data_IF_435594880245
#
_entry.id   IF_435594880245
#
_cell.length_a   1.000
_cell.length_b   1.000
_cell.length_c   1.000
_cell.angle_alpha   90.00
_cell.angle_beta   90.00
_cell.angle_gamma   90.00
#
_symmetry.space_group_name_H-M   'P 1'
#
loop_
_entity.id
_entity.type
_entity.pdbx_description
1 polymer ?
#
# COMPACT_ATOMS: atom_id res chain seq x y z
N UNK A 1 -1.92 -6.55 -3.58
CA UNK A 1 -2.16 -6.53 -2.06
C UNK A 1 -3.42 -5.34 -2.67
N UNK A 2 -3.37 -4.29 -3.17
CA UNK A 2 -4.39 -3.05 -3.18
C UNK A 2 -5.80 -3.94 -3.08
N UNK A 3 -6.04 -4.82 -4.61
CA UNK A 3 -6.63 -5.14 -4.89
C UNK A 3 -7.60 -6.50 -4.11
N UNK A 4 -6.59 -7.56 -3.10
CA UNK A 4 -6.77 -8.17 -2.33
C UNK A 4 -8.00 -7.73 -1.00
N UNK A 5 -7.23 -6.43 -0.66
CA UNK A 5 -8.15 -5.99 0.62
C UNK A 5 -9.27 -5.10 0.07
N UNK A 6 -9.32 -4.65 -1.05
CA UNK A 6 -10.35 -3.82 -2.23
C UNK A 6 -11.74 -5.47 -2.10
N UNK A 7 -11.25 -6.57 -2.83
CA UNK A 7 -11.81 -7.38 -2.20
C UNK A 7 -12.25 -8.34 -1.66
N UNK A 8 -11.83 -8.00 -0.25
CA UNK A 8 -11.95 -8.59 0.90
C UNK A 8 -13.40 -7.82 1.61
N UNK A 9 -13.18 -6.00 1.44
CA UNK A 9 -14.23 -5.05 1.93
C UNK A 9 -15.67 -5.01 0.74
N UNK A 10 -15.50 -5.58 -0.11
CA UNK A 10 -16.48 -5.55 -1.13
C UNK A 10 -17.47 -6.67 -0.84
N UNK A 11 -16.52 -7.97 -0.57
CA UNK A 11 -17.35 -9.07 -0.31
C UNK A 11 -17.98 -9.18 1.08
N UNK A 12 -17.57 -8.38 1.93
CA UNK A 12 -17.78 -8.65 3.19
C UNK A 12 -19.20 -7.53 3.33
N UNK A 13 -19.02 -6.05 2.63
CA UNK A 13 -20.21 -5.44 2.15
C UNK A 13 -20.85 -5.74 1.32
N UNK A 14 -21.79 -7.13 0.78
CA UNK A 14 -22.33 -7.45 0.01
C UNK A 14 -22.49 -6.93 -1.18
N UNK A 15 -21.27 -6.06 -1.83
CA UNK A 15 -21.29 -5.34 -3.10
C UNK A 15 -21.23 -6.33 -4.50
N UNK A 16 -22.09 -5.96 -5.13
CA UNK A 16 -22.20 -7.18 -6.54
C UNK A 16 -20.92 -6.92 -7.40
N UNK A 17 -20.10 -7.86 -6.61
CA UNK A 17 -18.59 -8.35 -7.95
C UNK A 17 -17.97 -7.99 -8.85
N UNK A 18 -19.27 -8.39 -9.61
CA UNK A 18 -19.57 -8.43 -11.00
C UNK A 18 -19.33 -7.10 -11.81
N UNK A 19 -20.03 -6.08 -11.33
CA UNK A 19 -20.61 -4.99 -11.26
C UNK A 19 -19.29 -3.84 -10.61
N UNK A 20 -18.71 -4.37 -9.88
CA UNK A 20 -17.48 -3.73 -9.40
C UNK A 20 -16.16 -3.84 -10.26
N UNK A 21 -15.78 -4.86 -10.87
CA UNK A 21 -15.03 -5.56 -11.71
C UNK A 21 -14.01 -4.24 -12.45
N UNK A 22 -14.57 -3.38 -13.17
CA UNK A 22 -13.80 -2.12 -13.43
C UNK A 22 -12.94 -1.43 -12.65
N UNK A 23 -13.78 -1.49 -11.69
CA UNK A 23 -13.48 -0.19 -10.33
C UNK A 23 -12.12 -0.60 -9.81
N UNK A 24 -12.43 -2.36 -9.67
CA UNK A 24 -10.74 -3.01 -9.67
C UNK A 24 -9.73 -3.12 -10.24
N UNK A 25 -9.84 -3.65 -11.42
CA UNK A 25 -9.39 -3.47 -12.70
C UNK A 25 -8.61 -1.91 -12.71
N UNK A 26 -9.53 -0.94 -12.44
CA UNK A 26 -8.99 0.72 -12.26
C UNK A 26 -8.08 0.79 -11.24
N UNK A 27 -8.38 0.28 -10.28
CA UNK A 27 -7.52 0.37 -8.75
C UNK A 27 -5.77 -0.48 -8.95
N UNK A 28 -6.51 -1.47 -9.56
CA UNK A 28 -4.86 -2.07 -10.28
C UNK A 28 -3.68 -1.69 -10.85
N UNK A 29 -4.57 -1.08 -12.63
CA UNK A 29 -3.44 -0.56 -13.28
C UNK A 29 -3.08 0.81 -12.87
N UNK A 30 -4.26 1.10 -12.10
CA UNK A 30 -3.62 2.66 -11.40
C UNK A 30 -2.23 2.93 -10.51
N UNK A 31 -2.84 1.98 -9.17
CA UNK A 31 -1.75 1.33 -8.95
C UNK A 31 -0.27 1.17 -9.11
N UNK A 32 -0.52 0.35 -10.02
CA UNK A 32 0.44 -0.36 -11.04
C UNK A 32 1.49 0.44 -11.81
N UNK A 33 0.79 1.50 -11.92
CA UNK A 33 1.30 2.80 -13.52
C UNK A 33 1.90 4.12 -12.22
N UNK A 34 1.89 3.96 -11.26
CA UNK A 34 2.10 5.18 -9.95
C UNK A 34 3.76 4.11 -9.75
N UNK A 35 3.54 2.99 -9.53
CA UNK A 35 4.77 1.83 -9.19
C UNK A 35 5.55 2.14 -9.98
N UNK A 36 5.27 2.18 -11.80
CA UNK A 36 6.13 2.01 -12.71
C UNK A 36 6.69 3.38 -13.07
N UNK A 37 5.54 4.10 -12.57
CA UNK A 37 6.35 5.61 -12.77
C UNK A 37 7.37 6.09 -12.04
N UNK A 38 7.32 5.71 -10.26
CA UNK A 38 8.03 5.80 -9.44
C UNK A 38 9.60 5.04 -9.56
N UNK A 39 9.72 3.35 -10.10
CA UNK A 39 10.55 2.88 -10.92
C UNK A 39 11.43 3.32 -12.03
N UNK A 40 10.55 3.89 -12.75
CA UNK A 40 11.35 4.89 -14.03
C UNK A 40 12.29 6.04 -13.57
N UNK A 41 12.06 7.11 -12.63
CA UNK A 41 12.31 8.34 -11.96
C UNK A 41 13.40 7.50 -11.74
N UNK A 42 13.43 6.43 -10.41
CA UNK A 42 14.21 5.91 -9.60
C UNK A 42 15.69 5.45 -10.47
N UNK A 43 15.24 4.60 -11.43
CA UNK A 43 16.30 4.10 -12.47
C UNK A 43 17.42 5.64 -13.00
N UNK A 44 16.39 6.66 -13.61
CA UNK A 44 17.20 7.45 -14.25
C UNK A 44 18.33 8.21 -12.69
N UNK A 45 17.54 8.42 -11.68
CA UNK A 45 18.39 8.86 -10.89
C UNK A 45 19.75 8.21 -10.33
N UNK A 46 19.90 6.82 -9.90
CA UNK A 46 20.09 5.77 -9.81
C UNK A 46 21.56 5.17 -10.81
N UNK A 47 21.11 5.64 -11.42
CA UNK A 47 22.47 5.32 -12.77
C UNK A 47 23.77 5.62 -12.24
N UNK A 48 24.19 6.29 -11.48
CA UNK A 48 25.23 6.73 -10.97
C UNK A 48 25.52 6.04 -9.72
N UNK A 49 24.70 5.53 -8.82
CA UNK A 49 24.78 5.29 -7.77
C UNK A 49 25.54 3.99 -7.80
N UNK A 50 26.86 3.81 -6.77
CA UNK A 50 27.73 2.88 -6.47
C UNK A 50 26.76 1.57 -6.04
N UNK A 51 25.88 1.79 -4.74
CA UNK A 51 25.29 0.84 -4.17
C UNK A 51 24.00 0.70 -4.74
N UNK A 52 23.24 -0.19 -5.10
CA UNK A 52 22.33 -0.50 -6.06
C UNK A 52 21.52 -1.69 -5.35
N UNK A 53 19.99 -2.16 -5.18
CA UNK A 53 19.65 -3.10 -4.58
C UNK A 53 19.38 -3.66 -5.97
N UNK A 54 18.74 -5.37 -5.76
CA UNK A 54 18.76 -5.74 -7.25
C UNK A 54 17.44 -5.77 -8.39
N UNK A 55 16.34 -4.92 -7.23
CA UNK A 55 15.49 -4.53 -8.10
C UNK A 55 15.30 -3.32 -8.68
N UNK A 56 16.40 -2.48 -8.10
CA UNK A 56 17.04 -0.94 -8.92
C UNK A 56 17.73 -1.30 -10.35
N UNK A 57 18.52 -2.77 -9.92
CA UNK A 57 19.39 -2.94 -10.91
C UNK A 57 18.72 -3.24 -12.23
N UNK A 58 17.35 -4.56 -11.82
CA UNK A 58 16.75 -4.78 -12.98
C UNK A 58 15.64 -3.40 -13.71
N UNK A 59 15.53 -2.21 -12.44
CA UNK A 59 14.54 -1.26 -13.14
C UNK A 59 15.92 -0.80 -14.56
N UNK A 60 16.65 -0.07 -14.05
CA UNK A 60 18.00 0.37 -14.82
C UNK A 60 18.58 -0.57 -16.20
N UNK A 61 18.37 -1.85 -16.08
CA UNK A 61 18.59 -2.90 -17.05
C UNK A 61 17.37 -2.70 -18.10
N UNK A 62 15.95 -2.81 -17.35
CA UNK A 62 15.35 -2.87 -18.49
C UNK A 62 13.60 -1.87 -18.54
N UNK A 63 14.49 -0.55 -18.46
CA UNK A 63 13.90 0.72 -18.79
C UNK A 63 12.88 0.69 -19.36
N UNK A 64 13.45 0.57 -20.66
CA UNK A 64 12.44 0.38 -22.07
C UNK A 64 11.39 -0.58 -21.75
N UNK A 65 11.17 -1.45 -21.05
CA UNK A 65 9.99 -2.52 -20.55
C UNK A 65 9.25 -2.21 -19.64
N UNK A 66 9.73 -1.54 -19.05
CA UNK A 66 9.08 -0.48 -17.77
C UNK A 66 7.86 0.70 -18.56
N UNK A 67 8.68 1.25 -19.30
CA UNK A 67 7.87 2.63 -20.03
C UNK A 67 6.82 1.75 -20.98
N UNK A 68 7.30 0.94 -21.95
CA UNK A 68 5.75 -0.08 -22.31
C UNK A 68 4.87 -0.71 -21.49
N UNK A 69 5.04 -1.28 -20.25
CA UNK A 69 4.42 -2.01 -18.90
C UNK A 69 3.49 -0.46 -18.36
N UNK A 70 4.09 0.94 -18.66
CA UNK A 70 3.04 2.07 -18.05
C UNK A 70 2.66 2.64 -19.01
N UNK A 71 2.72 2.62 -20.67
CA UNK A 71 1.74 3.25 -21.25
C UNK A 71 0.33 1.77 -21.39
N UNK A 72 0.80 0.33 -21.59
CA UNK A 72 -0.16 -0.38 -20.92
C UNK A 72 -1.01 -0.51 -20.10
N UNK A 73 -0.37 -0.41 -19.08
CA UNK A 73 -1.39 -0.02 -17.80
C UNK A 73 -1.88 1.32 -17.73
N UNK A 74 -1.56 2.52 -18.57
CA UNK A 74 -2.13 3.60 -18.42
C UNK A 74 -3.50 3.31 -19.51
N UNK A 75 -3.22 2.82 -20.60
CA UNK A 75 -4.02 2.25 -21.77
C UNK A 75 -5.42 1.65 -21.13
N UNK A 76 -5.17 0.72 -20.38
CA UNK A 76 -6.13 0.08 -19.80
C UNK A 76 -6.83 0.67 -18.47
N UNK A 77 -6.30 1.29 -17.84
CA UNK A 77 -7.07 2.16 -16.76
C UNK A 77 -8.17 2.93 -17.71
N UNK A 78 -7.56 3.76 -18.00
CA UNK A 78 -8.88 4.42 -19.43
C UNK A 78 -9.48 3.80 -19.79
N UNK A 79 -9.63 3.26 -20.57
CA UNK A 79 -10.64 1.95 -20.72
C UNK A 79 -11.54 1.62 -19.92
N UNK A 80 -10.97 1.18 -18.49
CA UNK A 80 -11.69 1.19 -17.36
C UNK A 80 -12.34 2.10 -16.71
N UNK A 81 -11.92 3.54 -16.61
CA UNK A 81 -12.53 4.54 -16.85
C UNK A 81 -13.98 4.77 -17.25
N UNK A 82 -13.87 4.63 -18.67
CA UNK A 82 -14.49 4.76 -19.60
C UNK A 82 -15.75 3.17 -19.14
N UNK A 83 -15.35 2.46 -18.65
CA UNK A 83 -16.25 1.47 -18.03
C UNK A 83 -17.26 1.58 -16.83
N UNK A 84 -16.86 2.39 -15.91
CA UNK A 84 -17.12 3.07 -14.96
C UNK A 84 -18.09 3.96 -15.02
N UNK A 85 -19.44 4.18 -15.45
CA UNK A 85 -20.28 5.32 -15.68
C UNK A 85 -20.66 5.80 -13.95
N UNK A 86 -20.07 5.38 -13.02
CA UNK A 86 -20.10 5.93 -11.74
C UNK A 86 -19.62 7.46 -11.40
N UNK A 87 -19.88 8.63 -11.90
CA UNK A 87 -19.75 9.54 -11.94
C UNK A 87 -19.29 10.10 -10.56
N UNK A 88 -19.77 9.95 -9.59
CA UNK A 88 -18.90 10.13 -8.34
C UNK A 88 -17.79 9.40 -7.42
N UNK A 89 -18.03 8.16 -8.01
CA UNK A 89 -17.12 7.27 -8.04
C UNK A 89 -15.26 7.46 -8.84
N UNK A 90 -16.01 8.38 -9.95
CA UNK A 90 -14.93 8.97 -11.00
C UNK A 90 -14.29 9.92 -10.33
N UNK A 91 -15.33 11.27 -9.94
CA UNK A 91 -14.57 12.21 -9.51
C UNK A 91 -13.75 11.82 -7.90
N UNK A 92 -14.28 11.20 -7.46
CA UNK A 92 -13.69 10.69 -5.82
C UNK A 92 -11.72 10.04 -6.10
N UNK A 93 -12.06 9.26 -7.07
CA UNK A 93 -10.85 8.71 -8.21
C UNK A 93 -9.96 9.78 -8.78
N UNK A 94 -10.41 10.62 -9.12
CA UNK A 94 -9.59 11.55 -9.54
C UNK A 94 -9.17 12.54 -8.50
N UNK A 95 -9.72 13.14 -7.58
CA UNK A 95 -9.41 13.84 -6.64
C UNK A 95 -8.24 13.08 -5.72
N UNK A 96 -8.23 11.68 -5.59
CA UNK A 96 -7.14 11.25 -4.69
C UNK A 96 -6.16 11.11 -5.43
N UNK A 97 -6.27 11.07 -7.09
CA UNK A 97 -5.34 11.29 -7.45
C UNK A 97 -4.84 12.48 -7.96
N UNK A 98 -5.15 13.33 -7.77
CA UNK A 98 -5.01 14.75 -7.67
C UNK A 98 -3.96 14.68 -6.06
N UNK A 99 -4.76 14.45 -4.84
CA UNK A 99 -4.14 14.84 -3.80
C UNK A 99 -2.70 13.69 -3.99
N UNK A 100 -2.47 12.56 -3.96
CA UNK A 100 -1.43 11.48 -4.50
C UNK A 100 -0.37 12.50 -5.27
N UNK A 101 -1.07 13.27 -6.42
CA UNK A 101 0.18 13.89 -7.31
C UNK A 101 0.91 14.68 -6.83
N UNK A 102 -0.04 15.52 -6.18
CA UNK A 102 0.59 16.85 -5.63
C UNK A 102 1.07 16.46 -4.56
N UNK A 103 1.20 15.54 -3.45
CA UNK A 103 1.92 15.22 -2.26
C UNK A 103 3.03 14.64 -2.73
N UNK A 104 3.25 13.61 -3.84
CA UNK A 104 4.21 12.80 -4.38
C UNK A 104 5.35 14.35 -5.07
N UNK A 105 5.08 15.07 -5.36
CA UNK A 105 5.54 16.58 -6.14
C UNK A 105 6.01 16.89 -5.49
N UNK A 106 5.19 17.50 -4.14
CA UNK A 106 5.65 18.22 -2.64
C UNK A 106 6.96 17.51 -2.38
N UNK A 107 6.60 16.37 -2.14
CA UNK A 107 7.44 15.45 -1.34
C UNK A 107 9.17 15.38 -2.22
N UNK A 108 8.95 14.90 -4.15
CA UNK A 108 9.81 14.98 -4.87
C UNK A 108 10.95 16.18 -5.07
N UNK A 109 9.93 16.94 -5.05
CA UNK A 109 11.29 18.55 -5.34
C UNK A 109 11.29 19.13 -4.62
N UNK A 110 10.41 19.34 -2.76
CA UNK A 110 10.72 20.00 -1.74
C UNK A 110 11.66 20.12 -1.11
N UNK A 111 12.34 21.03 -0.73
CA UNK A 111 13.42 20.65 0.06
C UNK A 111 13.58 20.15 1.59
N UNK A 112 15.07 19.59 1.50
CA UNK A 112 14.75 18.03 2.42
C UNK A 112 15.40 18.86 3.90
N UNK A 113 14.33 20.05 4.08
CA UNK A 113 14.75 20.67 5.66
C UNK A 113 13.72 20.39 6.81
N UNK A 114 13.46 18.55 6.66
CA UNK A 114 12.42 18.47 7.80
C UNK A 114 13.28 17.35 8.45
N UNK A 115 13.46 18.10 10.22
CA UNK A 115 13.36 17.29 10.97
C UNK A 115 12.71 16.42 11.62
N UNK A 116 11.68 15.85 10.39
CA UNK A 116 10.31 15.59 10.95
C UNK A 116 10.13 14.49 12.02
N UNK A 117 9.67 14.71 13.45
CA UNK A 117 9.07 13.42 14.40
C UNK A 117 8.32 12.04 13.59
N UNK A 118 7.73 12.48 12.73
CA UNK A 118 6.60 11.85 12.61
C UNK A 118 6.57 11.02 11.30
N UNK A 119 6.60 9.53 10.93
CA UNK A 119 6.23 9.27 9.80
C UNK A 119 5.78 9.92 8.40
N UNK A 120 5.54 10.92 8.10
CA UNK A 120 4.71 11.76 7.29
C UNK A 120 4.49 11.28 5.59
N UNK A 121 6.11 10.31 5.10
CA UNK A 121 5.52 9.63 3.63
C UNK A 121 5.26 8.45 4.03
N UNK A 122 5.24 7.32 4.48
CA UNK A 122 4.76 6.30 5.27
C UNK A 122 2.92 6.82 5.46
N UNK A 123 3.17 7.47 6.05
CA UNK A 123 1.37 7.94 6.87
C UNK A 123 0.73 8.27 5.56
N UNK A 124 1.11 8.95 4.72
CA UNK A 124 0.49 9.57 3.61
C UNK A 124 0.57 8.21 2.57
N UNK A 125 0.86 7.65 2.46
CA UNK A 125 1.12 6.40 1.17
C UNK A 125 -0.39 5.62 2.09
N UNK A 126 -0.17 4.92 3.52
CA UNK A 126 -1.11 4.62 4.03
C UNK A 126 -2.42 4.92 3.61
N UNK A 127 -2.57 6.36 4.11
CA UNK A 127 -4.06 6.71 3.80
C UNK A 127 -4.08 6.90 2.09
N UNK A 128 -3.53 6.98 1.59
CA UNK A 128 -3.76 6.52 -0.31
C UNK A 128 -4.36 5.41 0.00
N UNK A 129 -3.63 4.37 0.10
CA UNK A 129 -4.18 2.76 0.35
C UNK A 129 -5.19 2.88 1.29
N UNK A 130 -5.44 3.46 2.06
CA UNK A 130 -7.07 3.02 2.23
C UNK A 130 -8.15 3.69 1.88
N UNK A 131 -8.27 4.98 1.65
CA UNK A 131 -8.63 5.53 0.78
C UNK A 131 -8.95 5.08 -0.53
N UNK A 132 -8.26 4.32 -1.64
CA UNK A 132 -7.92 3.53 -2.60
C UNK A 132 -9.38 2.62 -2.32
N UNK A 133 -8.70 1.30 -1.60
CA UNK A 133 -9.39 0.60 -0.83
C UNK A 133 -11.25 0.84 -0.50
N UNK A 134 -11.12 1.86 0.39
CA UNK A 134 -12.58 2.03 0.72
C UNK A 134 -13.23 2.92 -0.74
N UNK A 135 -12.34 3.10 -1.35
CA UNK A 135 -13.46 4.26 -2.45
C UNK A 135 -13.64 2.66 -3.53
N UNK A 136 -12.48 1.90 -4.03
CA UNK A 136 -12.77 0.82 -4.94
C UNK A 136 -14.04 -0.23 -4.59
N UNK A 137 -14.05 -0.20 -2.77
CA UNK A 137 -14.90 -1.36 -2.50
C UNK A 137 -16.54 -0.67 -2.22
N UNK A 138 -16.61 0.85 -2.78
CA UNK A 138 -17.60 1.38 -2.51
C UNK A 138 -17.99 1.99 -0.42
N UNK A 139 -17.34 1.56 -0.34
CA UNK A 139 -17.60 1.56 1.51
C UNK A 139 -16.94 3.19 2.17
N UNK A 140 -17.81 3.59 1.10
CA UNK A 140 -17.24 5.47 1.34
C UNK A 140 -18.02 6.69 2.27
N UNK A 141 -19.13 5.48 2.69
CA UNK A 141 -19.57 6.76 3.66
C UNK A 141 -19.52 6.47 5.13
N UNK A 142 -19.60 7.77 5.50
CA UNK A 142 -19.31 8.58 6.92
C UNK A 142 -20.01 7.37 8.35
N UNK A 143 -19.91 6.27 8.23
CA UNK A 143 -20.16 5.56 9.54
C UNK A 143 -19.10 4.97 10.07
N UNK A 144 -19.30 4.53 11.50
CA UNK A 144 -18.76 3.64 12.63
C UNK A 144 -17.81 2.82 12.14
N UNK A 145 -18.28 1.58 11.11
CA UNK A 145 -18.30 0.56 10.42
C UNK A 145 -16.51 1.19 9.60
N UNK A 146 -17.30 1.78 8.58
CA UNK A 146 -16.16 2.36 7.93
C UNK A 146 -15.04 3.41 8.58
N UNK A 147 -15.12 3.84 9.38
CA UNK A 147 -14.17 4.13 9.66
C UNK A 147 -13.43 3.13 11.12
N UNK A 148 -13.59 2.37 11.18
CA UNK A 148 -12.77 1.05 12.02
C UNK A 148 -11.70 0.42 10.41
N UNK A 149 -13.20 0.38 9.88
CA UNK A 149 -12.05 -0.17 8.44
C UNK A 149 -11.04 0.57 7.72
N UNK A 150 -11.42 1.82 7.60
CA UNK A 150 -10.00 2.99 6.96
C UNK A 150 -9.17 2.99 7.98
N UNK A 151 -9.59 3.22 9.45
CA UNK A 151 -8.82 3.25 10.74
C UNK A 151 -7.09 1.99 10.29
N UNK A 152 -8.09 0.72 10.40
CA UNK A 152 -7.64 -0.51 10.18
C UNK A 152 -6.41 -0.90 9.34
N UNK A 153 -7.35 -0.50 8.08
CA UNK A 153 -6.55 -0.28 7.00
C UNK A 153 -5.26 0.28 7.01
N UNK A 154 -5.28 1.53 7.06
CA UNK A 154 -4.25 2.44 7.46
C UNK A 154 -3.40 2.44 8.38
N UNK A 155 -3.76 1.65 9.11
CA UNK A 155 -2.68 1.11 10.23
C UNK A 155 -1.56 0.07 10.16
N UNK A 156 -2.44 -1.17 9.11
CA UNK A 156 -1.81 -1.91 8.51
C UNK A 156 -0.90 -1.59 7.65
N UNK A 157 -1.59 -0.96 6.75
CA UNK A 157 -0.41 -0.26 5.56
C UNK A 157 0.84 0.71 6.43
N UNK A 158 0.50 1.09 7.08
CA UNK A 158 1.51 2.34 8.36
C UNK A 158 2.45 1.27 8.06
N UNK A 159 2.41 -0.21 9.16
CA UNK A 159 3.11 -0.60 9.51
C UNK A 159 3.69 -1.38 9.11
N UNK A 160 3.30 -1.93 7.56
CA UNK A 160 3.73 -2.29 6.66
C UNK A 160 5.02 -1.56 5.99
N UNK A 161 5.24 -0.16 5.59
CA UNK A 161 5.99 0.79 4.71
C UNK A 161 6.85 1.41 6.02
N UNK A 162 6.41 0.69 7.75
CA UNK A 162 7.50 1.18 8.39
C UNK A 162 8.25 0.12 9.29
N UNK A 163 8.00 -1.33 8.97
CA UNK A 163 8.65 -2.38 8.65
C UNK A 163 9.57 -2.24 7.33
N UNK A 164 9.32 -1.79 6.28
CA UNK A 164 9.89 -2.00 4.93
C UNK A 164 10.94 -0.77 5.01
N UNK A 165 10.67 0.44 5.22
CA UNK A 165 11.81 1.52 5.50
C UNK A 165 12.70 1.55 7.25
N UNK A 166 12.16 0.25 8.02
CA UNK A 166 13.24 0.20 9.14
C UNK A 166 14.27 -1.28 8.75
N UNK A 167 13.83 -1.95 7.55
CA UNK A 167 14.56 -2.83 6.56
C UNK A 167 15.91 -2.50 6.22
N UNK A 168 15.27 -1.13 5.14
CA UNK A 168 15.80 -0.88 4.26
C UNK A 168 16.58 0.40 5.02
N UNK A 169 16.47 1.01 6.08
CA UNK A 169 17.06 2.47 6.82
C UNK A 169 18.87 2.64 5.76
N UNK A 170 19.79 1.54 6.00
CA UNK A 170 20.55 1.72 5.50
C UNK A 170 20.99 2.20 3.87
N UNK A 171 20.18 1.75 3.08
CA UNK A 171 20.06 2.17 1.88
C UNK A 171 19.47 3.06 1.38
N UNK A 172 18.30 3.58 2.65
CA UNK A 172 17.67 4.67 2.26
C UNK A 172 18.31 6.09 3.15
N UNK A 173 19.70 5.71 4.29
CA UNK A 173 20.21 6.68 4.34
C UNK A 173 20.98 7.59 3.26
N UNK A 174 21.18 6.67 2.12
CA UNK A 174 22.13 7.04 1.12
C UNK A 174 21.63 7.63 0.07
N UNK A 175 20.42 7.11 -0.03
CA UNK A 175 19.75 7.29 -1.62
C UNK A 175 17.76 7.95 -1.26
N UNK A 176 17.67 8.14 -0.14
CA UNK A 176 16.14 8.88 0.31
C UNK A 176 16.20 8.81 1.55
N UNK A 177 16.77 10.20 2.00
CA UNK A 177 17.22 10.67 3.18
C UNK A 177 15.79 11.43 4.10
N UNK A 178 14.65 11.31 3.16
CA UNK A 178 12.80 11.72 3.48
C UNK A 178 12.40 10.24 3.87
N UNK A 179 13.06 9.13 3.93
CA UNK A 179 12.06 7.96 4.56
C UNK A 179 12.15 8.24 6.10
N UNK A 180 11.35 7.61 6.57
CA UNK A 180 11.36 7.61 8.51
C UNK A 180 12.54 7.12 9.31
N UNK A 181 13.09 6.27 8.99
CA UNK A 181 14.64 5.28 9.45
C UNK A 181 15.86 5.79 8.63
N UNK A 182 15.44 6.45 7.72
CA UNK A 182 16.95 7.12 7.27
C UNK A 182 17.66 8.23 8.18
N UNK A 183 16.79 8.28 8.87
CA UNK A 183 17.59 9.46 9.98
C UNK A 183 17.42 9.08 10.82
N UNK A 184 16.38 8.63 11.91
CA UNK A 184 16.19 7.68 13.42
C UNK A 184 17.23 6.67 13.66
N UNK A 185 17.96 6.70 14.06
CA UNK A 185 18.58 5.21 14.42
C UNK A 185 18.18 4.30 15.20
N UNK A 186 17.25 4.99 16.36
CA UNK A 186 17.44 4.22 17.67
C UNK A 186 16.17 3.22 18.12
N UNK A 187 14.93 3.52 17.58
CA UNK A 187 13.91 2.83 17.90
C UNK A 187 13.49 2.02 16.37
N UNK A 188 12.94 0.28 16.63
CA UNK A 188 12.47 -0.07 16.00
C UNK A 188 10.71 -0.02 15.18
N UNK A 189 10.19 -0.19 14.23
CA UNK A 189 9.04 -0.08 14.15
C UNK A 189 7.75 0.21 15.05
N UNK A 190 7.60 1.21 15.32
CA UNK A 190 6.41 1.57 15.91
C UNK A 190 5.24 0.23 16.38
N UNK A 191 5.07 -0.66 17.71
CA UNK A 191 4.05 -1.40 17.76
C UNK A 191 2.74 -1.26 17.34
N UNK A 192 2.96 0.22 18.19
CA UNK A 192 1.31 0.40 18.17
C UNK A 192 0.52 0.69 16.61
N UNK A 193 1.54 0.86 15.70
CA UNK A 193 0.28 0.69 14.47
C UNK A 193 -0.15 -0.87 14.22
N UNK A 194 0.98 -1.17 14.42
CA UNK A 194 0.41 -3.21 14.46
C UNK A 194 -0.70 -3.33 15.34
N UNK A 195 -0.64 -2.97 16.31
CA UNK A 195 -1.79 -3.27 17.92
C UNK A 195 -3.11 -2.13 17.54
N UNK A 196 -3.14 -1.09 16.62
CA UNK A 196 -3.83 -0.33 16.33
C UNK A 196 -4.86 -1.16 15.09
N UNK A 197 -4.27 -1.91 13.66
CA UNK A 197 -4.92 -2.64 12.70
C UNK A 197 -5.13 -4.28 13.46
N UNK A 198 -4.96 -4.32 14.48
CA UNK A 198 -5.42 -5.72 15.76
C UNK A 198 -6.59 -5.56 16.21
N UNK A 199 -6.68 -4.40 17.03
CA UNK A 199 -7.99 -3.88 17.29
C UNK A 199 -9.01 -3.65 16.93
N UNK A 200 -8.50 -2.79 15.36
CA UNK A 200 -10.08 -2.80 14.33
C UNK A 200 -10.32 -3.85 13.61
N UNK A 201 -9.14 -5.24 13.73
CA UNK A 201 -9.22 -6.79 13.29
C UNK A 201 -10.20 -7.24 14.03
N UNK A 202 -10.08 -7.12 15.68
CA UNK A 202 -11.26 -7.64 16.41
C UNK A 202 -12.23 -7.82 16.62
N UNK A 203 -12.46 -6.14 16.46
CA UNK A 203 -13.56 -5.44 16.22
C UNK A 203 -14.48 -5.63 14.70
N UNK A 204 -13.96 -5.50 14.03
CA UNK A 204 -14.64 -6.24 12.64
C UNK A 204 -15.13 -7.87 12.84
N UNK A 205 -14.23 -8.60 13.34
CA UNK A 205 -14.58 -10.06 13.99
C UNK A 205 -15.91 -10.43 14.90
N UNK A 206 -15.91 -9.43 15.44
CA UNK A 206 -17.29 -9.33 16.51
C UNK A 206 -18.26 -8.94 15.30
N UNK A 207 -18.19 -8.20 14.37
CA UNK A 207 -19.49 -7.65 13.44
C UNK A 207 -20.02 -8.56 12.62
N UNK A 208 -21.15 -9.14 12.16
CA UNK A 208 -21.83 -10.02 11.31
C UNK A 208 -21.29 -9.85 9.52
N UNK A 209 -20.60 -10.69 9.44
CA UNK A 209 -20.81 -10.37 7.48
C UNK A 209 -18.90 -9.72 7.23
N UNK A 210 -18.28 -9.13 8.86
CA UNK A 210 -16.87 -8.60 8.76
C UNK A 210 -15.60 -9.50 8.82
N UNK A 211 -16.07 -11.08 8.76
CA UNK A 211 -15.03 -11.75 9.49
C UNK A 211 -13.76 -12.06 8.43
N UNK A 212 -13.75 -11.85 7.12
CA UNK A 212 -12.40 -12.25 6.49
C UNK A 212 -11.66 -10.83 6.46
N UNK A 213 -12.50 -9.75 6.20
CA UNK A 213 -11.53 -8.35 6.39
C UNK A 213 -10.62 -8.47 8.31
N UNK A 214 -11.65 -8.99 8.86
CA UNK A 214 -11.34 -8.51 10.11
C UNK A 214 -10.05 -9.26 10.36
N UNK A 215 -10.06 -10.75 10.20
CA UNK A 215 -9.11 -11.59 10.30
C UNK A 215 -7.90 -11.28 9.46
N UNK A 216 -7.99 -10.68 8.43
CA UNK A 216 -6.95 -10.53 7.48
C UNK A 216 -6.00 -9.41 8.18
N UNK A 217 -6.43 -8.33 8.77
CA UNK A 217 -6.28 -7.29 9.94
C UNK A 217 -5.00 -7.91 10.81
N UNK A 218 -5.83 -8.84 11.53
CA UNK A 218 -5.23 -9.52 12.63
C UNK A 218 -3.63 -10.38 12.35
N UNK A 219 -4.31 -11.58 11.27
CA UNK A 219 -2.67 -11.93 10.88
C UNK A 219 -2.18 -11.18 10.35
N UNK A 220 -2.30 -9.67 9.44
CA UNK A 220 -1.05 -9.17 8.54
C UNK A 220 -1.14 -8.67 9.43
N UNK A 221 -1.31 -7.65 10.91
CA UNK A 221 -0.50 -6.99 11.82
C UNK A 221 0.28 -8.14 12.52
N UNK A 222 -0.05 -9.03 13.27
CA UNK A 222 0.83 -9.91 13.66
C UNK A 222 1.51 -10.59 13.19
N UNK A 223 1.72 -10.63 11.74
CA UNK A 223 3.04 -10.97 10.86
C UNK A 223 3.93 -10.47 10.67
N UNK A 224 3.22 -8.92 10.73
CA UNK A 224 4.53 -7.83 10.34
C UNK A 224 5.20 -7.46 11.63
N UNK A 225 4.03 -7.70 12.93
CA UNK A 225 5.45 -7.76 14.18
C UNK A 225 5.76 -8.66 14.19
N UNK A 226 5.86 -10.07 14.33
CA UNK A 226 6.64 -11.00 13.76
C UNK A 226 8.18 -10.85 13.17
N UNK A 227 7.37 -10.68 11.16
CA UNK A 227 8.68 -9.98 11.18
C UNK A 227 9.44 -8.35 11.33
N UNK A 228 9.08 -7.56 12.29
CA UNK A 228 9.78 -6.34 12.72
C UNK A 228 10.48 -6.87 13.85
N UNK A 229 10.44 -8.13 14.49
CA UNK A 229 11.22 -8.74 15.42
C UNK A 229 12.65 -9.24 15.20
N UNK A 230 12.43 -10.24 13.98
CA UNK A 230 13.23 -11.03 12.84
C UNK A 230 14.10 -10.13 12.30
N UNK A 231 13.59 -8.89 11.87
CA UNK A 231 14.68 -8.15 11.31
C UNK A 231 16.25 -8.01 12.17
N UNK A 232 17.29 -8.36 11.60
CA UNK A 232 18.43 -7.89 12.12
C UNK A 232 18.96 -6.93 11.17
N UNK A 233 19.13 -5.62 12.19
CA UNK A 233 19.32 -4.18 11.75
C UNK A 233 20.63 -4.41 10.85
N UNK A 234 21.96 -5.04 11.43
CA UNK A 234 23.02 -5.07 10.95
C UNK A 234 23.09 -5.91 9.69
N UNK A 235 22.10 -6.59 9.22
CA UNK A 235 22.45 -7.62 8.02
C UNK A 235 21.07 -7.05 7.00
N UNK A 236 21.04 -5.65 7.20
CA UNK A 236 19.74 -5.63 6.17
C UNK A 236 19.78 -6.60 4.70
N UNK A 237 18.03 -7.38 5.00
CA UNK A 237 18.29 -8.63 3.79
C UNK A 237 17.56 -7.55 2.28
N UNK A 238 17.58 -7.96 1.57
CA UNK A 238 17.27 -7.10 0.20
C UNK A 238 15.53 -7.90 0.41
N UNK A 239 15.54 -8.60 0.47
CA UNK A 239 14.08 -9.60 0.92
C UNK A 239 12.92 -8.70 1.60
N UNK A 240 13.34 -8.01 3.04
CA UNK A 240 12.04 -7.47 3.52
C UNK A 240 11.19 -6.98 3.00
N UNK A 241 11.57 -6.43 1.91
CA UNK A 241 10.47 -5.83 1.42
C UNK A 241 9.47 -6.70 1.10
N UNK A 242 9.72 -7.86 -0.40
CA UNK A 242 9.24 -8.65 -0.47
C UNK A 242 8.21 -9.16 0.49
N UNK A 243 8.86 -10.15 1.88
CA UNK A 243 8.30 -10.54 2.76
C UNK A 243 6.94 -9.46 3.21
N UNK A 244 7.24 -8.23 4.03
CA UNK A 244 6.39 -7.44 4.04
C UNK A 244 5.45 -7.30 3.22
N UNK A 245 5.82 -7.18 2.11
CA UNK A 245 4.40 -6.51 0.84
C UNK A 245 3.81 -8.37 0.65
N UNK A 246 4.45 -8.81 0.62
CA UNK A 246 3.82 -10.57 0.87
C UNK A 246 2.71 -11.08 1.66
N UNK A 247 2.95 -10.49 3.03
CA UNK A 247 2.43 -10.75 4.10
C UNK A 247 1.24 -9.82 3.97
N UNK A 248 0.71 -8.81 3.16
CA UNK A 248 -0.42 -8.01 2.70
C UNK A 248 -1.29 -8.60 1.63
N UNK A 249 -0.87 -9.77 1.42
CA UNK A 249 -1.32 -10.89 0.65
C UNK A 249 -2.76 -11.83 1.08
N UNK A 250 -2.03 -11.56 2.86
CA UNK A 250 -2.90 -12.70 3.06
C UNK A 250 -4.94 -12.44 3.12
N UNK A 251 -5.36 -11.58 2.65
CA UNK A 251 -6.49 -12.10 2.26
C UNK A 251 -7.09 -12.78 1.34
N UNK A 252 -6.19 -12.75 0.32
CA UNK A 252 -6.31 -13.82 -0.99
C UNK A 252 -6.59 -15.72 -0.28
N UNK A 253 -5.63 -15.75 0.64
CA UNK A 253 -6.11 -17.47 1.34
C UNK A 253 -7.46 -17.14 1.91
N UNK A 254 -7.59 -16.48 2.62
CA UNK A 254 -8.90 -16.22 3.19
C UNK A 254 -9.95 -16.52 2.80
N UNK A 255 -10.10 -15.85 1.61
CA UNK A 255 -11.07 -15.06 0.55
C UNK A 255 -10.99 -16.75 -0.17
N UNK A 256 -10.37 -17.60 -0.42
CA UNK A 256 -10.46 -18.82 -1.50
C UNK A 256 -10.81 -19.51 -0.02
N UNK A 257 -10.51 -19.89 1.13
CA UNK A 257 -11.25 -20.85 1.96
C UNK A 257 -12.35 -20.86 2.19
N UNK A 258 -12.99 -19.31 2.17
CA UNK A 258 -14.38 -18.69 2.35
C UNK A 258 -15.22 -19.60 1.45
N UNK A 259 -15.35 -20.04 0.09
CA UNK A 259 -15.49 -20.60 -0.83
C UNK A 259 -15.61 -22.37 -0.99
N UNK A 260 -14.88 -22.73 0.28
CA UNK A 260 -14.79 -24.53 0.84
C UNK A 260 -15.68 -24.56 1.95
N UNK A 261 -16.13 -23.28 2.84
CA UNK A 261 -17.04 -23.55 3.89
C UNK A 261 -17.90 -23.65 3.64
N UNK A 262 -18.83 -22.75 2.93
CA UNK A 262 -20.14 -22.44 2.08
C UNK A 262 -20.80 -22.88 1.05
#
# INVERSE_FOLDING_TARGET
MTLSWALAVALDSSSDVKTALPKFLLLFFGVWAVYLIDRILDSYRLRKATVITDRHRFAIRFRWLLWILLAFSAALALLQLYLVRDALYVLGGVLLAIVTATYFLAFRFGSNTSTRKLPSKELTIAICFAAGVMLTSGAFSLSWLNSVIALGLTSVALFNCLVISYGEADFDRRHDLKAYYARQVQAGPPATSGWIGVTCGCALVLINGTFILGSSMIIASMALYCLSRCLDRDNPSQVTQAVADGILLIPIPLILMMDYLF
#
